data_IF_291698381504
#
_entry.id   IF_291698381504
#
_cell.length_a   1.000
_cell.length_b   1.000
_cell.length_c   1.000
_cell.angle_alpha   90.00
_cell.angle_beta   90.00
_cell.angle_gamma   90.00
#
_symmetry.space_group_name_H-M   'P 1'
#
loop_
_entity.id
_entity.type
_entity.pdbx_description
1 polymer ?
#
# COMPACT_ATOMS: atom_id res chain seq x y z
N UNK A 1 -10.17 -25.07 40.88
CA UNK A 1 -10.71 -23.82 39.89
C UNK A 1 -9.38 -22.59 39.87
N UNK A 2 -8.25 -23.14 39.52
CA UNK A 2 -6.72 -23.14 39.21
C UNK A 2 -6.37 -23.76 37.57
N UNK A 3 -7.27 -24.23 36.81
CA UNK A 3 -7.15 -24.64 35.51
C UNK A 3 -7.61 -24.71 34.62
N UNK A 4 -8.75 -22.92 34.68
CA UNK A 4 -9.43 -22.79 33.67
C UNK A 4 -8.66 -21.66 33.15
N UNK A 5 -7.57 -20.94 33.80
CA UNK A 5 -6.81 -19.28 33.32
C UNK A 5 -5.84 -20.04 32.20
N UNK A 6 -5.77 -20.74 32.05
CA UNK A 6 -4.19 -21.11 30.76
C UNK A 6 -4.57 -21.46 29.47
N UNK A 7 -5.94 -22.13 29.47
CA UNK A 7 -6.74 -22.27 28.03
C UNK A 7 -6.82 -20.85 27.61
N UNK A 8 -7.29 -20.11 28.11
CA UNK A 8 -7.78 -18.68 27.82
C UNK A 8 -6.60 -17.47 26.94
N UNK A 9 -5.44 -17.85 27.50
CA UNK A 9 -4.36 -17.23 27.34
C UNK A 9 -3.20 -17.81 25.89
N UNK A 10 -4.15 -18.89 25.76
CA UNK A 10 -3.43 -19.54 24.90
C UNK A 10 -4.27 -19.08 22.75
N UNK A 11 -5.59 -19.07 22.79
CA UNK A 11 -6.01 -17.88 21.79
C UNK A 11 -6.15 -17.28 21.50
N UNK A 12 -5.19 -15.88 21.93
CA UNK A 12 -5.03 -15.15 21.31
C UNK A 12 -3.59 -15.19 20.78
N UNK A 13 -3.25 -16.02 20.48
CA UNK A 13 -2.23 -15.68 19.34
C UNK A 13 -3.30 -15.93 18.15
N UNK A 14 -3.40 -14.97 17.50
CA UNK A 14 -3.51 -14.09 16.20
C UNK A 14 -2.40 -14.82 15.73
N UNK A 15 -2.11 -15.72 14.93
CA UNK A 15 -1.39 -16.39 13.36
C UNK A 15 -2.29 -15.04 12.66
N UNK A 16 -1.41 -14.35 12.48
CA UNK A 16 -1.89 -13.21 11.03
C UNK A 16 -1.56 -14.43 10.21
N UNK A 17 -2.24 -15.16 9.43
CA UNK A 17 -2.18 -15.82 8.51
C UNK A 17 -1.39 -15.19 7.61
N UNK A 18 -0.02 -15.64 7.09
CA UNK A 18 0.43 -15.23 6.25
C UNK A 18 0.11 -15.35 5.14
N UNK A 19 -0.95 -14.70 4.11
CA UNK A 19 -1.59 -14.60 2.76
C UNK A 19 -0.22 -15.40 2.34
N UNK A 20 -0.87 -16.12 1.06
CA UNK A 20 0.14 -16.80 0.42
C UNK A 20 1.26 -15.65 -0.61
N UNK A 21 0.78 -14.61 -0.87
CA UNK A 21 1.35 -13.65 -1.95
C UNK A 21 2.44 -12.84 -0.95
N UNK A 22 2.18 -12.73 0.50
CA UNK A 22 3.11 -12.20 1.28
C UNK A 22 5.16 -12.98 1.54
N UNK A 23 5.15 -13.77 1.59
CA UNK A 23 6.43 -14.21 0.99
C UNK A 23 7.09 -14.20 -0.31
N UNK A 24 6.47 -14.05 -1.27
CA UNK A 24 7.06 -13.53 -2.75
C UNK A 24 7.11 -12.02 -2.81
N UNK A 25 6.31 -11.31 -1.80
CA UNK A 25 6.12 -10.12 -1.77
C UNK A 25 7.56 -9.75 -0.61
N UNK A 26 8.01 -9.84 0.44
CA UNK A 26 9.22 -9.92 1.21
C UNK A 26 10.24 -10.14 0.94
N UNK A 27 10.42 -11.50 0.06
CA UNK A 27 11.76 -11.91 -0.70
C UNK A 27 12.22 -11.03 -1.98
N UNK A 28 11.39 -10.16 -2.66
CA UNK A 28 11.14 -9.47 -3.44
C UNK A 28 11.30 -7.81 -3.46
N UNK A 29 11.30 -7.48 -2.41
CA UNK A 29 10.78 -6.21 -1.59
C UNK A 29 12.00 -5.25 -2.35
N UNK A 30 13.17 -5.43 -1.73
CA UNK A 30 14.58 -5.02 -1.76
C UNK A 30 15.67 -5.56 -3.35
N UNK A 31 15.05 -6.95 -3.64
CA UNK A 31 15.92 -7.46 -4.98
C UNK A 31 15.25 -6.44 -6.53
N UNK A 32 13.89 -6.52 -6.46
CA UNK A 32 13.21 -6.18 -7.38
C UNK A 32 12.33 -4.74 -7.23
N UNK A 33 12.86 -3.90 -6.42
CA UNK A 33 11.91 -2.56 -6.51
C UNK A 33 13.36 -1.68 -7.06
N UNK A 34 11.82 -0.47 -8.19
CA UNK A 34 12.93 0.17 -8.66
C UNK A 34 11.79 1.74 -8.17
N UNK A 35 12.69 2.62 -7.72
CA UNK A 35 12.04 3.98 -6.86
C UNK A 35 11.61 4.99 -8.08
N UNK A 36 10.27 4.91 -8.11
CA UNK A 36 9.58 5.91 -9.02
C UNK A 36 8.88 5.16 -9.98
N UNK A 37 8.65 3.94 -9.80
CA UNK A 37 8.36 2.87 -11.21
C UNK A 37 7.21 1.62 -9.96
N UNK A 38 6.30 2.43 -9.52
CA UNK A 38 5.34 1.97 -8.75
C UNK A 38 4.67 0.74 -9.51
N UNK A 39 4.10 1.01 -10.46
CA UNK A 39 3.25 0.09 -11.09
C UNK A 39 3.84 -0.91 -11.59
N UNK A 40 5.20 -0.86 -12.29
CA UNK A 40 6.03 -1.69 -12.81
C UNK A 40 6.53 -2.85 -11.61
N UNK A 41 6.90 -2.13 -10.39
CA UNK A 41 7.09 -2.43 -9.08
C UNK A 41 5.95 -3.70 -8.92
N UNK A 42 4.58 -3.05 -8.75
CA UNK A 42 2.80 -3.87 -8.43
C UNK A 42 3.27 -5.12 -9.96
N UNK A 43 3.34 -4.51 -11.03
CA UNK A 43 3.12 -6.00 -12.28
C UNK A 43 4.16 -7.07 -11.81
N UNK A 44 5.31 -6.65 -11.55
CA UNK A 44 6.41 -7.46 -11.52
C UNK A 44 5.96 -8.63 -10.59
N UNK A 45 5.47 -8.09 -8.99
CA UNK A 45 4.89 -8.99 -8.05
C UNK A 45 4.19 -10.16 -8.06
N UNK A 46 2.92 -9.48 -9.25
CA UNK A 46 2.16 -10.00 -9.59
C UNK A 46 2.06 -11.28 -10.89
N UNK A 47 3.29 -10.87 -11.23
CA UNK A 47 4.45 -11.61 -12.10
C UNK A 47 4.69 -12.89 -11.93
N UNK A 48 5.73 -12.57 -10.53
CA UNK A 48 6.16 -13.35 -9.65
C UNK A 48 5.05 -14.04 -8.79
N UNK A 49 4.13 -13.45 -8.53
CA UNK A 49 3.29 -14.76 -7.26
C UNK A 49 2.42 -15.81 -8.31
N UNK A 50 2.01 -14.42 -9.53
CA UNK A 50 1.65 -16.00 -10.56
C UNK A 50 2.39 -17.41 -10.89
N UNK A 51 3.62 -16.69 -11.32
CA UNK A 51 5.26 -17.96 -11.29
C UNK A 51 5.51 -19.10 -10.31
N UNK A 52 5.14 -18.28 -8.80
CA UNK A 52 4.90 -19.56 -7.52
C UNK A 52 3.70 -20.02 -7.22
N UNK A 53 2.94 -19.80 -8.35
CA UNK A 53 1.81 -20.66 -8.38
C UNK A 53 0.61 -20.26 -7.29
N UNK A 54 0.33 -18.79 -6.74
CA UNK A 54 0.13 -18.28 -5.78
C UNK A 54 -1.30 -18.18 -6.64
N UNK A 55 -2.86 -17.93 -6.27
CA UNK A 55 -3.88 -17.97 -6.50
C UNK A 55 -4.66 -16.17 -6.19
N UNK A 56 -4.56 -15.76 -7.32
CA UNK A 56 -4.11 -14.48 -7.50
C UNK A 56 -5.91 -13.97 -8.00
N UNK A 57 -7.13 -14.82 -8.11
CA UNK A 57 -8.51 -14.64 -8.03
C UNK A 57 -8.80 -13.63 -7.48
N UNK A 58 -8.59 -12.90 -6.27
CA UNK A 58 -9.41 -11.64 -5.71
C UNK A 58 -8.05 -10.74 -5.62
N UNK A 59 -6.92 -10.69 -6.26
CA UNK A 59 -5.54 -10.14 -5.86
C UNK A 59 -5.87 -8.54 -7.42
N UNK A 60 -6.13 -7.57 -6.56
CA UNK A 60 -6.80 -6.29 -7.19
C UNK A 60 -5.21 -5.03 -7.22
N UNK A 61 -5.12 -4.74 -8.32
CA UNK A 61 -4.30 -3.92 -8.51
C UNK A 61 -4.81 -2.06 -8.75
N UNK A 62 -4.50 -1.47 -7.51
CA UNK A 62 -4.94 -0.98 -7.43
C UNK A 62 -4.24 0.81 -7.94
N UNK A 63 -5.05 1.97 -8.49
CA UNK A 63 -4.08 3.16 -8.70
C UNK A 63 -5.29 4.27 -8.04
N UNK A 64 -4.05 4.81 -7.36
CA UNK A 64 -4.68 6.10 -6.76
C UNK A 64 -3.84 7.53 -7.09
N UNK A 65 -5.13 8.08 -7.79
CA UNK A 65 -4.61 9.85 -8.29
C UNK A 65 -5.31 10.67 -7.31
N UNK A 66 -5.36 11.86 -7.66
CA UNK A 66 -5.65 13.01 -7.14
C UNK A 66 -6.59 13.70 -8.10
N UNK A 67 -7.53 14.07 -8.14
CA UNK A 67 -8.64 15.04 -8.94
C UNK A 67 -8.68 16.26 -8.69
N UNK A 68 -8.31 16.80 -7.31
CA UNK A 68 -8.46 17.98 -6.97
C UNK A 68 -7.57 18.79 -7.35
N UNK A 69 -7.80 20.18 -7.27
CA UNK A 69 -7.25 21.38 -7.63
C UNK A 69 -6.37 22.01 -6.15
N UNK A 70 -6.53 21.24 -5.23
CA UNK A 70 -6.02 22.31 -4.29
C UNK A 70 -4.29 21.36 -3.88
N UNK A 71 -3.58 20.32 -4.58
CA UNK A 71 -2.66 19.85 -4.29
C UNK A 71 -1.73 19.48 -5.97
N UNK A 72 -2.83 20.63 -7.05
CA UNK A 72 -1.67 20.52 -8.53
C UNK A 72 -1.74 18.97 -9.14
N UNK A 73 -2.96 18.20 -8.81
CA UNK A 73 -3.36 16.82 -8.61
C UNK A 73 -2.50 15.77 -8.12
N UNK A 74 -1.65 15.90 -6.84
CA UNK A 74 -0.87 15.41 -6.57
C UNK A 74 -1.44 14.67 -5.03
N UNK A 75 -1.06 13.42 -5.33
CA UNK A 75 -1.62 12.10 -4.27
C UNK A 75 0.15 12.51 -3.14
N UNK A 76 -0.26 12.83 -1.85
CA UNK A 76 0.76 12.81 -0.41
C UNK A 76 0.47 11.13 -0.08
N UNK A 77 2.11 10.88 0.11
CA UNK A 77 1.99 9.62 0.65
C UNK A 77 3.10 9.49 1.64
N UNK A 78 2.43 9.67 3.46
CA UNK A 78 3.06 10.20 4.36
C UNK A 78 3.99 8.91 4.89
N UNK A 79 3.93 7.57 5.13
CA UNK A 79 4.60 6.78 5.43
C UNK A 79 5.06 6.10 4.13
N UNK A 80 5.78 6.94 3.33
CA UNK A 80 6.66 6.59 1.90
C UNK A 80 7.87 6.20 2.30
N UNK A 81 8.21 4.58 1.30
CA UNK A 81 9.45 4.59 1.63
C UNK A 81 10.51 5.42 1.40
N UNK A 82 11.75 5.68 2.05
CA UNK A 82 12.63 6.79 2.28
C UNK A 82 13.91 6.02 2.54
N UNK A 83 14.89 6.69 2.34
CA UNK A 83 16.26 6.19 3.07
C UNK A 83 17.06 7.62 3.66
N UNK A 84 17.92 7.59 4.74
CA UNK A 84 18.72 8.65 4.83
C UNK A 84 20.30 8.25 5.25
N UNK A 85 21.04 9.29 5.01
CA UNK A 85 22.63 8.46 4.85
C UNK A 85 22.56 8.80 6.96
N UNK A 86 23.20 7.43 7.69
CA UNK A 86 23.80 7.62 8.93
C UNK A 86 24.76 8.50 8.64
N UNK A 87 25.14 9.64 9.19
CA UNK A 87 26.30 10.64 9.61
C UNK A 87 27.84 9.48 10.02
N UNK A 88 27.12 8.88 11.03
CA UNK A 88 28.05 8.30 12.00
C UNK A 88 28.62 6.91 11.19
N UNK A 89 27.64 6.29 10.62
CA UNK A 89 28.33 5.14 9.92
C UNK A 89 28.57 5.19 8.47
N UNK A 90 27.91 5.89 7.55
CA UNK A 90 27.76 6.28 6.42
C UNK A 90 27.10 5.25 5.68
N UNK A 91 26.25 4.77 6.23
CA UNK A 91 25.11 3.37 5.66
C UNK A 91 24.38 4.63 5.27
N UNK A 92 22.85 3.78 4.61
CA UNK A 92 21.91 4.59 3.94
C UNK A 92 20.53 3.50 5.24
N UNK A 93 20.12 3.86 5.72
CA UNK A 93 19.21 3.75 7.01
C UNK A 93 17.84 4.14 6.51
N UNK A 94 17.18 3.25 6.95
CA UNK A 94 15.00 3.62 6.85
C UNK A 94 15.25 4.70 7.20
N UNK A 95 14.24 5.13 6.14
CA UNK A 95 13.50 6.73 6.54
C UNK A 95 11.77 6.31 6.41
N UNK A 96 11.04 7.67 6.97
CA UNK A 96 9.66 7.57 6.72
C UNK A 96 9.73 9.10 6.26
N UNK A 97 9.60 9.60 4.66
CA UNK A 97 9.54 10.88 4.55
C UNK A 97 7.43 11.41 3.55
N UNK A 98 7.26 12.52 3.84
CA UNK A 98 6.33 12.95 2.90
C UNK A 98 6.46 13.07 1.60
N UNK A 99 6.06 12.38 0.88
CA UNK A 99 6.01 12.30 -1.03
C UNK A 99 4.52 12.70 -1.81
N UNK A 100 5.11 13.20 -2.76
CA UNK A 100 4.48 13.96 -3.53
C UNK A 100 4.60 13.00 -4.79
N UNK A 101 3.37 12.37 -5.58
CA UNK A 101 3.18 11.37 -6.84
C UNK A 101 2.05 12.00 -7.47
N UNK A 102 1.89 11.70 -8.97
CA UNK A 102 1.05 12.00 -9.83
C UNK A 102 0.34 11.31 -9.74
N UNK A 103 0.56 10.04 -9.61
CA UNK A 103 -0.29 8.89 -9.18
C UNK A 103 1.05 7.25 -8.73
N UNK A 104 -0.14 6.87 -8.09
CA UNK A 104 0.49 5.85 -7.15
C UNK A 104 -0.17 4.67 -7.44
N UNK A 105 0.64 3.18 -7.08
CA UNK A 105 0.04 2.02 -7.34
C UNK A 105 0.41 0.95 -6.39
N UNK A 106 -0.69 -0.14 -5.67
CA UNK A 106 -0.42 -0.84 -4.80
C UNK A 106 -0.79 -2.09 -5.05
N UNK A 107 -0.89 -3.06 -4.58
CA UNK A 107 -2.20 -4.33 -4.77
C UNK A 107 -2.57 -4.48 -3.48
N UNK A 108 -3.32 -5.21 -3.53
CA UNK A 108 -4.39 -5.95 -2.34
C UNK A 108 -4.58 -7.64 -2.90
N UNK A 109 -4.83 -8.08 -2.00
CA UNK A 109 -5.04 -9.40 -1.96
C UNK A 109 -5.72 -9.62 -0.24
N UNK A 110 -6.91 -10.35 -0.34
CA UNK A 110 -7.24 -10.93 0.61
C UNK A 110 -7.28 -9.77 1.90
N UNK A 111 -7.70 -8.80 1.47
CA UNK A 111 -7.73 -7.53 1.82
C UNK A 111 -6.33 -7.16 2.95
N UNK A 112 -5.76 -7.15 1.92
CA UNK A 112 -4.28 -7.02 2.78
C UNK A 112 -3.63 -6.32 1.24
N UNK A 113 -2.83 -5.12 1.94
CA UNK A 113 -1.76 -3.90 1.10
C UNK A 113 -0.80 -4.52 0.77
N UNK A 114 0.08 -4.52 -0.33
CA UNK A 114 1.43 -5.14 -0.75
C UNK A 114 1.83 -4.08 -1.15
N UNK A 115 2.64 -3.12 -0.98
CA UNK A 115 3.04 -1.53 -1.46
C UNK A 115 4.90 -1.98 -1.49
N UNK A 116 5.79 -1.70 -2.22
CA UNK A 116 6.99 -1.47 -2.59
C UNK A 116 7.52 0.04 -1.60
N UNK A 117 6.81 0.80 -1.61
CA UNK A 117 6.64 2.15 -1.51
C UNK A 117 6.23 2.74 0.26
N UNK A 118 5.67 1.28 0.32
CA UNK A 118 5.44 1.79 2.20
C UNK A 118 6.17 1.30 2.92
N UNK A 119 6.74 2.27 3.62
CA UNK A 119 7.78 2.39 4.59
C UNK A 119 8.88 1.54 4.49
N UNK A 120 10.00 1.38 5.33
CA UNK A 120 11.31 1.07 4.77
C UNK A 120 11.55 -0.51 5.24
N UNK A 121 10.48 -1.40 5.15
CA UNK A 121 10.46 -2.96 5.20
C UNK A 121 9.58 -3.71 4.75
N UNK A 122 9.29 -4.54 4.45
CA UNK A 122 7.98 -5.59 3.62
C UNK A 122 7.12 -5.24 4.81
N UNK A 123 6.10 -4.48 4.35
CA UNK A 123 4.88 -5.00 5.58
C UNK A 123 3.84 -4.95 4.95
N UNK A 124 3.00 -6.50 5.09
CA UNK A 124 1.76 -6.64 4.75
C UNK A 124 0.68 -5.92 5.51
N UNK A 125 0.28 -5.21 5.04
CA UNK A 125 -0.72 -4.11 6.09
C UNK A 125 -2.56 -4.22 6.09
N UNK A 126 -3.60 -4.22 6.78
CA UNK A 126 -4.80 -4.23 6.18
C UNK A 126 -5.08 -2.87 5.28
N UNK A 127 -6.16 -3.26 4.35
CA UNK A 127 -6.30 -2.09 3.37
C UNK A 127 -6.72 -1.05 4.22
N UNK A 128 -7.50 -0.43 5.34
CA UNK A 128 -8.14 0.33 5.78
C UNK A 128 -7.02 0.92 7.17
N UNK A 129 -6.38 0.83 7.72
CA UNK A 129 -4.83 1.01 8.01
C UNK A 129 -3.72 1.32 7.66
N UNK A 130 -3.42 0.99 6.16
CA UNK A 130 -2.31 1.34 5.05
C UNK A 130 -3.03 2.52 4.50
N UNK A 131 -4.76 2.44 4.23
CA UNK A 131 -4.89 3.87 3.50
C UNK A 131 -4.88 5.24 4.50
N UNK A 132 -5.06 4.86 5.96
CA UNK A 132 -5.40 5.83 7.22
C UNK A 132 -3.79 6.15 7.05
N UNK A 133 -2.88 5.42 7.47
CA UNK A 133 -1.34 5.93 7.39
C UNK A 133 -0.26 6.60 6.18
N UNK A 134 -1.25 6.13 5.17
CA UNK A 134 -0.24 6.30 4.04
C UNK A 134 -1.21 7.67 3.37
N UNK A 135 -2.01 7.64 3.20
CA UNK A 135 -2.52 8.67 2.72
C UNK A 135 -3.68 9.65 3.69
N UNK A 136 -4.00 9.42 4.87
CA UNK A 136 -5.04 10.04 5.47
C UNK A 136 -4.79 10.72 6.87
N UNK A 137 -3.44 11.16 7.45
CA UNK A 137 -2.32 11.10 8.40
C UNK A 137 -3.37 11.62 9.12
N UNK A 138 -3.59 11.65 10.49
CA UNK A 138 -4.54 12.64 11.51
C UNK A 138 -4.15 13.68 11.88
N UNK A 139 -2.72 13.67 11.81
CA UNK A 139 -2.18 14.93 11.82
C UNK A 139 -1.74 15.88 10.81
N UNK A 140 -2.00 17.04 10.64
CA UNK A 140 -1.96 17.89 9.18
C UNK A 140 -0.32 18.03 9.50
N UNK A 141 0.31 17.50 7.84
CA UNK A 141 1.48 18.21 7.47
C UNK A 141 1.39 19.34 6.82
N UNK A 142 2.12 20.04 6.94
CA UNK A 142 2.18 21.26 5.98
C UNK A 142 3.35 20.95 4.75
N UNK A 143 2.27 20.53 3.39
CA UNK A 143 3.30 20.43 2.73
C UNK A 143 2.59 21.91 1.63
N UNK A 144 3.48 22.81 2.23
CA UNK A 144 3.09 24.26 0.98
C UNK A 144 1.97 24.94 1.87
N UNK A 145 1.80 25.48 2.31
CA UNK A 145 0.83 25.97 3.00
C UNK A 145 -0.84 25.67 2.61
N UNK A 146 -1.02 24.80 1.80
CA UNK A 146 -2.35 23.92 2.36
C UNK A 146 -2.35 22.71 2.42
N UNK A 147 -3.19 22.77 3.98
CA UNK A 147 -3.23 21.91 4.69
C UNK A 147 -4.97 21.33 4.34
N UNK A 148 -4.33 19.89 3.05
CA UNK A 148 -5.78 19.43 2.74
C UNK A 148 -6.28 18.48 3.75
N UNK A 149 -7.89 18.92 4.07
CA UNK A 149 -8.42 18.15 5.29
C UNK A 149 -8.78 16.60 4.62
N UNK A 150 -8.35 15.46 6.07
CA UNK A 150 -8.99 13.96 5.58
C UNK A 150 -10.58 14.70 4.28
N UNK A 151 -11.35 14.84 4.69
CA UNK A 151 -12.56 14.77 4.20
C UNK A 151 -11.98 15.33 2.61
N UNK A 152 -11.41 16.66 2.61
CA UNK A 152 -10.77 17.07 0.90
C UNK A 152 -10.23 15.28 0.48
N UNK A 153 -9.72 14.50 1.14
CA UNK A 153 -8.76 13.45 0.60
C UNK A 153 -9.78 12.53 0.08
N UNK A 154 -10.56 12.33 1.20
CA UNK A 154 -11.63 11.18 0.63
C UNK A 154 -12.29 11.48 -0.47
N UNK A 155 -12.48 12.90 -0.38
CA UNK A 155 -13.83 13.03 -1.90
C UNK A 155 -12.63 13.48 -3.23
N UNK A 156 -11.61 13.59 -2.91
CA UNK A 156 -10.88 14.43 -4.10
C UNK A 156 -9.85 13.20 -4.75
N UNK A 157 -9.31 12.02 -4.08
CA UNK A 157 -8.72 11.13 -4.23
C UNK A 157 -9.49 10.31 -5.14
N UNK A 158 -9.16 9.63 -6.11
CA UNK A 158 -9.67 8.84 -6.90
C UNK A 158 -9.01 7.62 -6.75
N UNK A 159 -9.60 6.24 -6.85
CA UNK A 159 -9.36 4.97 -6.94
C UNK A 159 -9.51 3.95 -7.99
N UNK A 160 -8.72 3.80 -8.89
CA UNK A 160 -9.06 2.61 -9.61
C UNK A 160 -8.86 1.40 -9.45
N UNK A 161 -9.47 0.46 -9.68
CA UNK A 161 -9.17 -0.70 -9.33
C UNK A 161 -9.23 -1.64 -10.37
N UNK A 162 -8.08 -2.90 -10.71
CA UNK A 162 -8.30 -3.64 -11.87
C UNK A 162 -7.89 -5.18 -10.92
N UNK A 163 -8.68 -6.07 -11.78
CA UNK A 163 -8.13 -7.54 -11.29
C UNK A 163 -6.69 -7.67 -11.64
N UNK A 164 -5.69 -8.79 -10.62
CA UNK A 164 -4.55 -9.00 -11.64
C UNK A 164 -4.41 -9.78 -12.71
N UNK A 165 -5.59 -10.53 -13.47
CA UNK A 165 -5.63 -10.99 -14.46
C UNK A 165 -5.43 -9.42 -15.50
N UNK A 166 -6.64 -9.04 -15.42
CA UNK A 166 -6.76 -8.36 -16.36
C UNK A 166 -5.52 -7.14 -16.88
N UNK A 167 -4.79 -7.02 -15.84
CA UNK A 167 -3.48 -6.38 -15.99
C UNK A 167 -2.09 -7.26 -16.04
N UNK A 168 -2.28 -8.38 -16.16
CA UNK A 168 -1.41 -9.43 -16.77
C UNK A 168 -1.71 -9.39 -18.02
N UNK A 169 -2.70 -9.76 -18.56
CA UNK A 169 -3.28 -9.72 -19.91
C UNK A 169 -3.17 -8.85 -20.84
N UNK A 170 -2.83 -7.09 -20.17
CA UNK A 170 -2.17 -5.71 -20.57
C UNK A 170 -3.76 -5.48 -21.57
N UNK A 171 -4.68 -5.88 -20.86
CA UNK A 171 -6.00 -5.90 -21.27
C UNK A 171 -6.45 -4.85 -21.58
N UNK A 172 -7.53 -4.30 -22.06
CA UNK A 172 -8.31 -2.27 -22.01
C UNK A 172 -9.29 -2.70 -21.20
N UNK A 173 -9.20 -2.97 -20.39
CA UNK A 173 -10.44 -3.36 -19.53
C UNK A 173 -10.17 -2.18 -18.84
N UNK A 174 -11.53 -1.34 -18.00
CA UNK A 174 -11.33 0.05 -17.87
C UNK A 174 -12.17 -0.87 -16.01
N UNK A 175 -10.91 -0.55 -15.31
CA UNK A 175 -11.30 -0.50 -13.95
C UNK A 175 -12.57 0.04 -12.83
N UNK A 176 -12.63 -0.32 -12.15
CA UNK A 176 -13.94 0.19 -11.27
C UNK A 176 -12.92 1.38 -10.85
N UNK A 177 -14.01 2.66 -10.68
CA UNK A 177 -13.13 3.93 -10.95
C UNK A 177 -14.13 4.56 -9.77
N UNK A 178 -13.43 4.63 -8.26
CA UNK A 178 -14.27 5.58 -7.23
C UNK A 178 -13.75 6.08 -6.26
N UNK A 179 -14.38 7.50 -5.54
CA UNK A 179 -13.47 7.85 -4.51
C UNK A 179 -12.78 7.39 -3.39
N UNK A 180 -11.61 7.71 -3.07
CA UNK A 180 -11.01 6.74 -1.82
C UNK A 180 -12.14 6.61 -0.91
N UNK A 181 -12.98 7.41 -0.47
CA UNK A 181 -14.26 7.29 0.71
C UNK A 181 -15.12 6.27 0.22
N UNK A 182 -15.51 6.07 -1.14
CA UNK A 182 -16.29 4.98 -1.27
C UNK A 182 -15.08 3.63 -1.39
N UNK A 183 -14.18 3.74 -1.77
CA UNK A 183 -12.72 2.60 -1.52
C UNK A 183 -12.96 1.96 -0.17
N UNK A 184 -13.17 2.94 1.22
CA UNK A 184 -13.18 2.67 2.31
C UNK A 184 -14.44 2.26 2.52
N UNK A 185 -15.05 2.14 2.05
CA UNK A 185 -16.73 1.93 3.11
C UNK A 185 -17.00 0.40 2.22
N UNK A 186 -16.23 0.02 1.58
CA UNK A 186 -16.57 -1.91 1.06
C UNK A 186 -16.25 -2.73 2.06
#
# INVERSE_FOLDING_TARGET
>A
MRFLILALLLSASTAFAQTPIAPVFESSFNSNYQSGQCGTNIMNLVKLANEEGVDLSNARVILITNESYFNFGMVGGFEARSSRLDKTTGKRIPYFELRSWYHHVFLEHDGYIYDYDFGSEPRVTPVAEYVERMFLPEKRWSLGDKITSREDRLKGYRVEIRTAESTLQRSQEKGELMTLGEFLAR
#
